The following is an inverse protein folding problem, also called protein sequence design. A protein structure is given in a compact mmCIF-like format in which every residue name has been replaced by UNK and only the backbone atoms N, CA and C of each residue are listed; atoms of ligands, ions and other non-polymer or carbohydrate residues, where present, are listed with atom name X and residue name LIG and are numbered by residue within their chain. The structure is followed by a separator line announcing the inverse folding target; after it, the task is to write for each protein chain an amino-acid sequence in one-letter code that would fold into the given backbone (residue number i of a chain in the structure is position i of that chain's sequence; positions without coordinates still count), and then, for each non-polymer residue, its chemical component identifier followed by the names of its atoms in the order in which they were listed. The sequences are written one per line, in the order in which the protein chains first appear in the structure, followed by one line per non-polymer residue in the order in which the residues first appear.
data_IF_953543503177
#
_entry.id   IF_953543503177
#
_cell.length_a   1.000
_cell.length_b   1.000
_cell.length_c   1.000
_cell.angle_alpha   90.00
_cell.angle_beta   90.00
_cell.angle_gamma   90.00
#
_symmetry.space_group_name_H-M   'P 1'
#
loop_
_entity.id
_entity.type
_entity.pdbx_description
1 polymer ?
#
# COMPACT_ATOMS: atom_id res chain seq x y z
N UNK A 1 -26.67 7.58 -25.84
CA UNK A 1 -25.55 7.73 -26.74
C UNK A 1 -24.22 6.77 -26.09
N UNK A 2 -23.78 6.24 -26.66
CA UNK A 2 -22.89 4.96 -26.18
C UNK A 2 -21.91 5.47 -25.85
N UNK A 3 -20.82 5.50 -24.71
CA UNK A 3 -19.63 6.14 -24.22
C UNK A 3 -18.51 5.19 -24.01
N UNK A 4 -17.21 5.14 -24.29
CA UNK A 4 -16.06 4.02 -24.08
C UNK A 4 -15.45 5.01 -23.35
N UNK A 5 -14.70 4.01 -22.20
CA UNK A 5 -13.52 4.98 -21.36
C UNK A 5 -11.89 4.01 -21.52
N UNK A 6 -10.85 4.53 -21.08
CA UNK A 6 -9.84 3.81 -20.37
C UNK A 6 -9.31 4.18 -19.27
N UNK A 7 -9.41 2.69 -18.97
CA UNK A 7 -8.52 2.90 -17.45
C UNK A 7 -7.38 3.67 -17.29
N UNK A 8 -6.60 3.89 -18.39
CA UNK A 8 -5.68 4.74 -18.55
C UNK A 8 -5.45 6.01 -18.18
N UNK A 9 -6.72 6.62 -18.85
CA UNK A 9 -6.47 8.34 -18.89
C UNK A 9 -8.09 8.62 -18.92
N UNK A 10 -8.25 9.57 -18.54
CA UNK A 10 -9.83 10.61 -18.48
C UNK A 10 -10.70 10.53 -19.41
N UNK A 11 -10.12 10.37 -20.81
CA UNK A 11 -10.93 10.97 -22.20
C UNK A 11 -11.65 9.28 -22.34
N UNK A 12 -13.07 10.19 -22.57
CA UNK A 12 -13.79 9.72 -23.28
C UNK A 12 -14.02 9.35 -25.06
N UNK A 13 -14.53 8.58 -25.52
CA UNK A 13 -14.86 8.34 -26.76
C UNK A 13 -16.18 7.87 -27.33
N UNK A 14 -17.10 8.59 -28.26
CA UNK A 14 -18.55 8.05 -28.68
C UNK A 14 -18.97 6.65 -30.00
N UNK A 15 -16.81 6.21 -29.46
CA UNK A 15 -17.11 4.81 -30.55
C UNK A 15 -15.86 3.73 -29.86
N UNK A 16 -16.59 3.00 -30.24
CA UNK A 16 -16.08 1.78 -29.82
C UNK A 16 -14.23 1.51 -30.28
N UNK A 17 -14.13 1.41 -31.44
CA UNK A 17 -13.27 1.71 -32.56
C UNK A 17 -12.25 2.67 -32.05
N UNK A 18 -12.29 3.51 -31.92
CA UNK A 18 -11.39 5.32 -31.13
C UNK A 18 -10.94 5.15 -29.86
N UNK A 19 -11.78 4.71 -28.75
CA UNK A 19 -10.92 4.11 -27.24
C UNK A 19 -10.42 2.49 -27.78
N UNK A 20 -10.82 2.04 -28.62
CA UNK A 20 -9.55 0.83 -28.94
C UNK A 20 -8.18 1.28 -29.61
N UNK A 21 -8.66 1.91 -30.95
CA UNK A 21 -7.04 2.71 -31.50
C UNK A 21 -6.35 3.55 -30.27
N UNK A 22 -7.37 4.02 -29.73
CA UNK A 22 -6.46 5.36 -28.23
C UNK A 22 -5.33 3.98 -27.67
N UNK A 23 -6.01 3.12 -27.04
CA UNK A 23 -5.35 1.98 -25.94
C UNK A 23 -4.25 1.09 -27.20
N UNK A 24 -4.46 1.11 -28.02
CA UNK A 24 -3.12 0.62 -28.89
C UNK A 24 -2.04 1.31 -29.53
N UNK A 25 -2.49 2.64 -29.27
CA UNK A 25 -1.73 3.91 -29.89
C UNK A 25 -0.90 4.90 -28.65
N UNK A 26 -1.54 4.41 -27.24
CA UNK A 26 -1.13 5.38 -26.45
C UNK A 26 -0.71 4.46 -25.25
N UNK A 27 -1.57 3.12 -24.86
CA UNK A 27 -1.22 2.47 -24.29
C UNK A 27 -0.97 1.31 -24.36
N UNK A 28 -0.05 1.04 -25.82
CA UNK A 28 0.58 -0.29 -26.41
C UNK A 28 -0.76 -1.56 -26.14
N UNK A 29 -2.08 -0.90 -26.32
CA UNK A 29 -3.37 -2.15 -25.72
C UNK A 29 -3.34 -2.72 -24.25
N UNK A 30 -2.67 -2.16 -23.61
CA UNK A 30 -2.45 -2.24 -22.32
C UNK A 30 -4.14 -2.30 -21.30
N UNK A 31 -4.27 -1.14 -21.67
CA UNK A 31 -5.67 -0.34 -21.22
C UNK A 31 -6.93 -0.99 -21.29
N UNK A 32 -7.74 -1.44 -20.39
CA UNK A 32 -9.19 -2.06 -20.23
C UNK A 32 -9.93 -0.66 -20.53
N UNK A 33 -10.71 -0.80 -21.87
CA UNK A 33 -11.40 -0.21 -22.38
C UNK A 33 -12.71 -0.52 -22.34
N UNK A 34 -13.70 0.49 -21.65
CA UNK A 34 -14.75 -0.25 -20.65
C UNK A 34 -16.09 0.63 -21.57
N UNK A 35 -16.86 0.14 -21.93
CA UNK A 35 -18.53 0.94 -21.88
C UNK A 35 -18.99 0.89 -20.78
N UNK A 36 -19.20 2.92 -20.69
CA UNK A 36 -19.34 3.48 -19.30
C UNK A 36 -21.30 3.31 -19.13
N UNK A 37 -22.35 3.04 -20.42
CA UNK A 37 -23.48 2.54 -20.42
C UNK A 37 -23.93 1.42 -19.94
N UNK A 38 -23.19 0.51 -20.15
CA UNK A 38 -23.25 -1.54 -20.15
C UNK A 38 -22.98 -1.94 -19.17
N UNK A 39 -21.56 -1.68 -18.76
CA UNK A 39 -20.31 -1.54 -17.93
C UNK A 39 -19.53 -3.01 -18.55
N UNK A 40 -19.76 -2.91 -19.78
CA UNK A 40 -19.02 -4.39 -20.61
C UNK A 40 -17.27 -3.84 -20.91
N UNK A 41 -16.34 -4.69 -20.57
CA UNK A 41 -15.21 -4.06 -20.85
C UNK A 41 -14.69 -5.44 -21.68
N UNK A 42 -13.65 -4.43 -22.85
CA UNK A 42 -12.48 -5.55 -23.69
C UNK A 42 -11.04 -5.54 -22.99
N UNK A 43 -10.86 -6.43 -23.08
CA UNK A 43 -9.55 -7.41 -22.69
C UNK A 43 -9.13 -7.37 -24.11
N UNK A 44 -8.00 -6.40 -24.29
CA UNK A 44 -7.14 -7.34 -25.67
C UNK A 44 -6.56 -8.59 -25.35
N UNK A 45 -7.33 -9.64 -25.45
CA UNK A 45 -6.23 -11.06 -25.58
C UNK A 45 -5.12 -11.12 -26.64
N UNK A 46 -4.51 -9.93 -27.06
CA UNK A 46 -3.41 -10.53 -27.99
C UNK A 46 -1.80 -10.04 -27.32
N UNK A 47 -1.64 -11.20 -27.06
CA UNK A 47 -0.52 -11.67 -26.98
C UNK A 47 0.67 -11.31 -28.03
N UNK A 48 1.62 -11.44 -28.21
CA UNK A 48 2.54 -11.36 -28.94
C UNK A 48 2.74 -10.67 -30.61
N UNK A 49 3.47 -9.84 -30.21
CA UNK A 49 4.33 -9.43 -31.40
C UNK A 49 4.68 -8.17 -31.80
N UNK A 50 5.12 -7.28 -30.82
CA UNK A 50 5.66 -5.90 -31.06
C UNK A 50 6.39 -5.33 -29.92
N UNK A 51 7.42 -6.22 -29.30
CA UNK A 51 9.07 -5.23 -29.24
C UNK A 51 10.28 -5.92 -29.27
N UNK A 52 10.46 -6.25 -30.05
CA UNK A 52 12.06 -6.38 -30.55
C UNK A 52 12.47 -5.51 -30.29
N UNK A 53 12.30 -5.47 -28.86
CA UNK A 53 14.16 -4.82 -27.74
C UNK A 53 14.81 -5.72 -27.54
N UNK A 54 15.83 -6.17 -28.09
CA UNK A 54 16.74 -7.10 -28.07
C UNK A 54 17.38 -6.95 -26.90
N UNK A 55 16.77 -7.78 -25.61
CA UNK A 55 17.06 -8.22 -24.50
C UNK A 55 16.20 -9.51 -24.10
N UNK A 56 16.34 -10.33 -23.48
CA UNK A 56 15.95 -12.11 -23.36
C UNK A 56 14.37 -11.71 -23.18
N UNK A 57 13.99 -13.10 -23.72
CA UNK A 57 12.75 -13.77 -23.07
C UNK A 57 12.69 -13.68 -21.33
N UNK A 58 13.54 -13.36 -20.35
CA UNK A 58 13.74 -13.70 -19.31
C UNK A 58 13.18 -12.35 -18.65
N UNK A 59 13.10 -11.04 -19.20
CA UNK A 59 12.91 -9.96 -18.75
C UNK A 59 10.90 -9.82 -19.12
N UNK A 60 10.28 -10.34 -19.34
CA UNK A 60 8.82 -10.33 -19.26
C UNK A 60 8.74 -10.80 -18.55
N UNK A 61 9.38 -12.16 -17.52
CA UNK A 61 8.96 -12.92 -16.06
C UNK A 61 9.59 -11.67 -15.09
N UNK A 62 10.70 -11.74 -15.25
CA UNK A 62 11.02 -10.56 -14.25
C UNK A 62 10.56 -9.37 -14.33
N UNK A 63 9.61 -8.54 -14.84
CA UNK A 63 8.80 -7.31 -15.09
C UNK A 63 7.85 -7.91 -14.34
N UNK A 64 7.19 -8.89 -14.92
CA UNK A 64 5.94 -9.18 -14.17
C UNK A 64 6.32 -9.87 -12.48
N UNK A 65 7.00 -10.13 -12.29
CA UNK A 65 7.36 -10.31 -10.99
C UNK A 65 7.77 -9.27 -9.83
N UNK A 66 8.35 -7.95 -10.54
CA UNK A 66 8.57 -6.67 -9.92
C UNK A 66 6.99 -5.96 -10.10
N UNK A 67 6.34 -6.01 -10.94
CA UNK A 67 5.20 -5.13 -10.85
C UNK A 67 4.49 -5.71 -9.83
N UNK A 68 4.48 -7.76 -9.48
CA UNK A 68 3.45 -8.49 -8.90
C UNK A 68 4.38 -7.89 -7.29
N UNK A 69 5.55 -7.74 -6.41
CA UNK A 69 5.76 -7.25 -5.92
C UNK A 69 5.16 -5.99 -5.28
N UNK A 70 5.06 -5.26 -6.76
CA UNK A 70 5.00 -3.98 -6.26
C UNK A 70 3.39 -3.39 -6.04
N UNK A 71 2.84 -4.20 -6.92
CA UNK A 71 1.40 -4.43 -6.40
C UNK A 71 0.86 -5.21 -4.78
N UNK A 72 1.74 -6.02 -4.30
CA UNK A 72 1.41 -6.58 -3.04
C UNK A 72 2.00 -5.53 -1.91
N UNK A 73 2.94 -4.63 -2.33
CA UNK A 73 3.19 -3.59 -1.68
C UNK A 73 2.02 -2.57 -1.47
N UNK A 74 1.47 -2.03 -2.28
CA UNK A 74 0.59 -1.19 -2.52
C UNK A 74 -0.60 -0.78 -1.51
N UNK A 75 -1.04 -2.38 -1.36
CA UNK A 75 -2.08 -1.96 -0.13
C UNK A 75 -1.52 -1.82 1.25
N UNK A 76 -0.86 -2.10 1.89
CA UNK A 76 -0.12 -2.00 2.98
C UNK A 76 0.28 -0.26 3.07
N UNK A 77 0.82 0.29 1.97
CA UNK A 77 1.22 1.40 1.57
C UNK A 77 0.29 2.23 1.85
N UNK A 78 -1.12 2.25 0.91
CA UNK A 78 -2.24 3.10 0.95
C UNK A 78 -2.67 2.67 2.58
N UNK A 79 -2.81 1.53 2.90
CA UNK A 79 -3.41 1.40 4.44
C UNK A 79 -2.76 2.64 5.30
N UNK A 80 -1.27 2.43 5.55
CA UNK A 80 -0.26 2.95 6.00
C UNK A 80 -0.60 4.88 5.86
N UNK A 81 -0.88 4.91 4.96
CA UNK A 81 -1.18 6.28 4.13
C UNK A 81 -1.98 6.71 4.44
N UNK A 82 -3.28 6.12 4.32
CA UNK A 82 -4.51 6.93 5.64
C UNK A 82 -4.65 7.02 7.03
N UNK A 83 -4.01 6.22 7.46
CA UNK A 83 -3.94 6.10 8.62
C UNK A 83 -2.72 7.41 9.34
N UNK A 84 -1.76 7.84 9.17
CA UNK A 84 -0.64 8.01 9.03
C UNK A 84 -0.95 9.86 9.27
N UNK A 85 -1.32 10.35 10.12
CA UNK A 85 -1.51 11.84 10.54
C UNK A 85 -0.20 12.52 10.47
N UNK A 86 0.58 12.62 9.22
CA UNK A 86 2.10 13.71 9.33
C UNK A 86 1.67 14.46 8.09
N UNK A 87 2.42 15.86 8.13
CA UNK A 87 2.51 16.62 6.89
C UNK A 87 2.62 16.41 5.94
N UNK A 88 2.19 16.89 5.04
CA UNK A 88 2.80 16.69 3.83
C UNK A 88 3.65 16.97 2.86
N UNK A 89 4.31 17.77 2.95
CA UNK A 89 6.08 17.59 2.95
C UNK A 89 6.68 16.68 3.61
N UNK A 90 6.45 16.33 5.02
CA UNK A 90 7.01 14.94 5.41
C UNK A 90 6.55 13.77 4.73
N UNK A 91 5.20 13.72 4.39
CA UNK A 91 4.95 12.37 4.01
C UNK A 91 5.68 11.65 2.90
N UNK A 92 5.89 12.63 2.03
CA UNK A 92 6.91 12.35 0.60
C UNK A 92 8.33 11.60 1.02
N UNK A 93 8.97 12.09 1.97
CA UNK A 93 10.34 11.69 2.50
C UNK A 93 9.90 10.73 3.37
N UNK A 94 8.76 9.96 4.35
CA UNK A 94 8.67 9.28 5.06
C UNK A 94 8.40 7.94 4.12
N UNK A 95 7.35 8.18 3.29
CA UNK A 95 7.24 6.82 2.09
C UNK A 95 8.43 6.43 0.91
N UNK A 96 9.12 7.45 0.56
CA UNK A 96 10.25 7.32 -0.04
C UNK A 96 11.71 6.39 0.90
N UNK A 97 11.59 6.66 1.83
CA UNK A 97 12.17 6.11 3.10
C UNK A 97 11.73 4.78 3.44
N UNK A 98 10.83 4.61 3.73
CA UNK A 98 9.90 3.14 3.93
C UNK A 98 10.21 2.70 2.50
N UNK A 99 9.72 2.97 1.59
CA UNK A 99 9.74 2.15 0.31
C UNK A 99 11.17 1.42 -0.16
N UNK A 100 11.85 2.51 0.21
CA UNK A 100 13.55 2.40 -0.30
C UNK A 100 13.85 1.17 0.64
N UNK A 101 13.45 1.16 2.25
CA UNK A 101 13.98 0.46 3.31
C UNK A 101 13.29 -0.94 2.47
N UNK A 102 11.73 -0.77 2.27
CA UNK A 102 11.55 -2.40 2.03
C UNK A 102 12.11 -3.13 1.25
N UNK A 103 12.23 -2.65 -0.05
CA UNK A 103 12.93 -2.74 -1.18
C UNK A 103 14.36 -3.57 -1.04
N UNK A 104 14.83 -2.96 0.00
CA UNK A 104 15.99 -3.70 0.63
C UNK A 104 16.11 -4.99 1.39
N UNK A 105 14.85 -5.34 2.09
CA UNK A 105 14.28 -6.77 2.59
C UNK A 105 14.36 -7.58 2.00
N UNK A 106 14.48 -8.83 2.93
CA UNK A 106 14.08 -10.21 1.95
C UNK A 106 12.59 -10.36 1.95
N UNK A 107 11.69 -9.40 2.87
CA UNK A 107 10.24 -9.47 2.64
C UNK A 107 10.12 -8.12 2.75
N UNK A 108 9.70 -7.24 1.59
CA UNK A 108 9.07 -5.90 1.48
C UNK A 108 8.04 -5.86 1.78
N UNK A 109 6.87 -6.46 1.69
CA UNK A 109 5.91 -6.66 2.35
C UNK A 109 5.53 -6.55 3.69
N UNK A 110 6.26 -7.23 4.21
CA UNK A 110 6.61 -7.62 5.67
C UNK A 110 6.85 -6.48 6.45
N UNK A 111 8.05 -5.86 5.73
CA UNK A 111 8.45 -4.28 6.14
C UNK A 111 7.37 -3.17 6.33
N UNK A 112 6.65 -3.54 5.09
CA UNK A 112 5.57 -1.70 4.80
C UNK A 112 4.45 -2.33 6.26
N UNK A 113 4.37 -3.83 6.25
CA UNK A 113 3.00 -4.48 7.38
C UNK A 113 3.28 -3.92 8.97
N UNK A 114 4.89 -4.21 9.34
CA UNK A 114 5.31 -3.69 10.38
C UNK A 114 4.85 -2.11 10.52
N UNK A 115 5.38 -1.42 9.55
CA UNK A 115 5.22 -0.10 9.85
C UNK A 115 3.51 -0.01 10.08
N UNK A 116 2.59 -0.68 9.18
CA UNK A 116 0.92 -0.05 9.46
C UNK A 116 0.95 -0.65 11.29
N UNK A 117 1.35 -1.94 11.40
CA UNK A 117 0.93 -2.56 13.03
C UNK A 117 2.01 -1.72 13.91
N UNK A 118 3.20 -0.60 13.71
CA UNK A 118 3.40 -0.34 14.28
C UNK A 118 2.79 1.00 14.81
N UNK A 119 2.40 1.76 13.88
CA UNK A 119 1.42 2.75 13.25
C UNK A 119 0.37 2.96 14.46
N UNK A 120 -0.57 1.50 14.14
CA UNK A 120 -1.67 1.27 14.87
C UNK A 120 -0.91 1.04 16.36
N UNK A 121 -0.22 0.36 16.48
CA UNK A 121 0.14 0.24 18.18
C UNK A 121 0.04 1.72 18.41
N UNK A 122 1.00 2.74 17.87
CA UNK A 122 1.36 3.94 19.14
C UNK A 122 -0.49 4.94 18.77
N UNK A 123 -1.12 4.66 18.17
CA UNK A 123 -2.05 5.35 17.58
C UNK A 123 -3.26 4.81 19.26
N UNK A 124 -3.39 3.41 18.80
CA UNK A 124 -3.84 2.29 20.21
C UNK A 124 -3.48 3.45 21.48
N UNK A 125 -2.18 3.20 21.52
CA UNK A 125 -1.18 3.50 22.90
C UNK A 125 -1.85 4.90 23.57
N UNK A 126 -1.85 5.97 22.45
CA UNK A 126 -2.15 7.01 22.62
C UNK A 126 -3.79 7.42 22.53
N UNK A 127 -4.71 6.79 22.57
CA UNK A 127 -5.91 6.58 22.68
C UNK A 127 -6.15 6.00 24.26
N UNK A 128 -5.54 5.30 24.59
CA UNK A 128 -5.58 4.40 25.93
C UNK A 128 -4.78 5.73 27.09
N UNK A 129 -3.87 6.28 26.68
CA UNK A 129 -3.42 6.90 27.22
C UNK A 129 -4.45 8.36 27.94
N UNK A 130 -5.04 8.32 26.57
CA UNK A 130 -5.90 9.94 26.98
C UNK A 130 -7.01 9.13 27.76
N UNK A 131 -7.60 7.90 27.83
CA UNK A 131 -8.60 7.80 28.16
C UNK A 131 -8.94 7.48 30.20
N UNK A 132 -7.34 6.75 30.14
CA UNK A 132 -6.88 7.22 31.26
C UNK A 132 -6.67 8.21 32.19
N UNK A 133 -5.85 9.24 31.35
CA UNK A 133 -5.47 9.89 31.71
C UNK A 133 -6.65 11.64 32.29
N UNK A 134 -7.68 11.06 31.52
CA UNK A 134 -9.16 11.74 31.72
C UNK A 134 -10.04 10.90 32.61
N UNK A 135 -9.96 9.67 32.95
CA UNK A 135 -10.75 9.07 33.50
C UNK A 135 -10.07 8.86 35.39
N UNK A 136 -8.72 9.20 35.23
CA UNK A 136 -7.89 9.28 36.67
C UNK A 136 -7.22 11.07 36.96
N UNK A 137 -8.17 11.75 36.43
CA UNK A 137 -7.37 13.48 36.59
C UNK A 137 -6.08 13.73 36.72
N UNK A 138 -5.25 12.92 35.81
CA UNK A 138 -3.60 12.60 35.80
C UNK A 138 -3.56 13.40 34.12
N UNK A 139 -2.23 13.95 34.27
CA UNK A 139 -1.72 14.32 32.79
C UNK A 139 -1.42 13.20 32.06
N UNK A 140 -1.20 13.37 30.79
CA UNK A 140 -1.10 12.51 30.00
C UNK A 140 0.16 12.12 30.12
N UNK A 141 1.36 12.56 30.56
CA UNK A 141 2.76 12.26 30.64
C UNK A 141 2.67 11.11 31.90
N UNK A 142 1.61 11.74 33.24
CA UNK A 142 1.59 10.72 33.97
C UNK A 142 0.78 9.30 33.83
N UNK A 143 -0.09 9.31 33.41
CA UNK A 143 -1.03 7.94 32.72
C UNK A 143 0.03 7.26 31.52
N UNK A 144 0.93 7.78 30.90
CA UNK A 144 1.66 6.65 30.58
C UNK A 144 2.62 6.33 30.97
N UNK A 145 3.27 6.73 32.00
CA UNK A 145 3.88 6.10 33.26
C UNK A 145 3.20 4.92 34.05
N UNK A 146 2.48 5.51 34.24
CA UNK A 146 1.14 5.07 35.36
C UNK A 146 1.18 3.44 34.44
N UNK A 147 0.45 3.73 33.20
CA UNK A 147 0.28 2.26 32.19
C UNK A 147 1.32 1.36 31.83
N UNK A 148 2.61 2.21 31.64
CA UNK A 148 3.71 1.29 31.48
C UNK A 148 4.13 0.75 32.98
N UNK A 149 3.80 0.77 34.17
CA UNK A 149 4.11 0.40 35.30
C UNK A 149 3.25 -0.98 35.02
N UNK A 150 2.01 -0.62 34.94
CA UNK A 150 0.75 -2.10 34.94
C UNK A 150 1.26 -2.96 34.05
N UNK A 151 1.78 -2.19 32.63
CA UNK A 151 2.34 -3.54 31.76
C UNK A 151 3.54 -4.58 32.18
N UNK A 152 4.19 -3.89 32.89
CA UNK A 152 5.74 -4.04 33.26
C UNK A 152 5.36 -5.02 34.27
N UNK A 153 4.41 -5.03 35.17
CA UNK A 153 3.92 -5.77 36.85
C UNK A 153 2.94 -7.02 36.05
N UNK A 154 2.04 -6.90 35.05
CA UNK A 154 1.59 -7.85 34.29
C UNK A 154 2.22 -8.91 34.49
N UNK A 155 1.94 -10.43 34.67
CA UNK A 155 2.37 -11.60 34.42
C UNK A 155 2.25 -11.80 33.30
N UNK A 156 1.42 -11.41 32.09
CA UNK A 156 1.56 -11.63 30.25
C UNK A 156 2.96 -10.63 30.12
N UNK A 157 3.06 -9.92 30.41
CA UNK A 157 4.13 -9.11 30.29
C UNK A 157 5.84 -9.87 30.92
N UNK A 158 5.71 -10.05 31.72
CA UNK A 158 6.77 -11.22 32.37
C UNK A 158 7.33 -12.46 31.40
N UNK A 159 5.73 -13.08 31.26
CA UNK A 159 5.44 -14.16 29.85
C UNK A 159 5.90 -14.03 28.52
N UNK A 160 6.00 -12.91 28.12
CA UNK A 160 6.70 -12.44 27.12
C UNK A 160 7.83 -12.37 26.96
N UNK A 161 8.29 -11.91 27.76
CA UNK A 161 9.58 -11.31 27.87
C UNK A 161 10.59 -12.32 27.90
N UNK A 162 10.07 -13.25 28.53
CA UNK A 162 10.83 -14.83 28.58
C UNK A 162 11.34 -15.62 27.39
N UNK A 163 9.64 -15.71 26.16
CA UNK A 163 9.82 -16.16 25.57
C UNK A 163 10.84 -16.06 24.25
N UNK A 164 10.98 -14.75 24.75
CA UNK A 164 11.92 -13.62 23.67
C UNK A 164 13.20 -13.44 23.61
N UNK A 165 13.83 -14.16 24.95
CA UNK A 165 15.05 -14.63 25.00
C UNK A 165 15.98 -15.28 23.43
N UNK A 166 16.78 -14.62 23.03
CA UNK A 166 17.33 -15.00 21.91
C UNK A 166 18.43 -15.97 22.32
N UNK A 167 18.66 -17.32 22.17
CA UNK A 167 20.26 -17.67 22.57
C UNK A 167 21.35 -17.16 21.52
#
# INVERSE_FOLDING_TARGET
MQEYSCTGFTKKFSRKCNALRHNNQIHHGLAIIYDVSTGWASKNNKDTNILKLSESQDNWSTDQAILSILGKMLQPLMELENDIIIPKQQKTKFFATLIMRSLNSSDPIKVIQEAVDLNRSIQGRNKIVSYVSEGMDMTAKDARLYINGLIKDSSYYKNYTKIKKPY
#
